data_IF_293246184425
#
_entry.id   IF_293246184425
#
_cell.length_a   1.000
_cell.length_b   1.000
_cell.length_c   1.000
_cell.angle_alpha   90.00
_cell.angle_beta   90.00
_cell.angle_gamma   90.00
#
_symmetry.space_group_name_H-M   'P 1'
#
loop_
_entity.id
_entity.type
_entity.pdbx_description
1 polymer ?
#
# COMPACT_ATOMS: atom_id res chain seq x y z
N UNK A 1 3.40 -18.72 2.32
CA UNK A 1 3.76 -18.07 3.32
C UNK A 1 2.39 -18.85 4.11
N UNK A 2 2.97 -18.96 5.63
CA UNK A 2 2.06 -19.66 6.09
C UNK A 2 1.23 -19.05 6.99
N UNK A 3 -0.35 -19.25 6.95
CA UNK A 3 -1.07 -18.14 7.74
C UNK A 3 -1.00 -18.34 9.02
N UNK A 4 -0.57 -19.63 9.98
CA UNK A 4 -0.95 -20.01 10.93
C UNK A 4 -0.01 -19.08 11.95
N UNK A 5 0.86 -18.81 11.16
CA UNK A 5 2.40 -17.68 11.49
C UNK A 5 1.77 -16.17 11.65
N UNK A 6 0.58 -15.54 10.94
CA UNK A 6 0.19 -14.32 10.89
C UNK A 6 -0.83 -14.17 12.19
N UNK A 7 -0.24 -13.20 13.00
CA UNK A 7 -0.85 -12.93 14.05
C UNK A 7 -1.57 -11.35 13.93
N UNK A 8 -1.47 -11.14 13.40
CA UNK A 8 -1.82 -9.30 13.08
C UNK A 8 -2.66 -9.46 11.18
N UNK A 9 -3.94 -9.54 11.01
CA UNK A 9 -4.05 -9.76 9.60
C UNK A 9 -4.02 -8.11 9.23
N UNK A 10 -4.39 -7.08 9.54
CA UNK A 10 -4.60 -6.21 9.06
C UNK A 10 -2.56 -5.44 9.22
N UNK A 11 -1.90 -5.85 9.52
CA UNK A 11 -0.59 -5.65 9.41
C UNK A 11 -0.10 -6.46 8.05
N UNK A 12 -0.58 -7.54 7.84
CA UNK A 12 -0.56 -8.33 6.89
C UNK A 12 -0.67 -7.78 5.62
N UNK A 13 -1.94 -7.22 5.32
CA UNK A 13 -2.66 -6.14 4.20
C UNK A 13 -2.42 -5.07 3.73
N UNK A 14 -1.56 -4.52 5.35
CA UNK A 14 -0.94 -2.96 4.76
C UNK A 14 0.33 -3.38 4.18
N UNK A 15 1.35 -4.61 4.31
CA UNK A 15 2.43 -4.52 3.86
C UNK A 15 2.58 -5.30 2.72
N UNK A 16 1.44 -5.91 2.66
CA UNK A 16 1.21 -6.78 0.46
C UNK A 16 0.42 -6.22 0.08
N UNK A 17 -0.14 -4.26 0.35
CA UNK A 17 -0.27 -3.47 -0.53
C UNK A 17 1.00 -2.53 -1.00
N UNK A 18 1.78 -2.59 0.43
CA UNK A 18 3.30 -1.66 -0.11
C UNK A 18 3.95 -2.56 -1.24
N UNK A 19 3.92 -4.10 -0.98
CA UNK A 19 4.66 -4.82 -1.75
C UNK A 19 4.19 -5.09 -3.23
N UNK A 20 3.30 -4.43 -3.58
CA UNK A 20 2.70 -4.31 -4.75
C UNK A 20 3.47 -3.23 -5.37
N UNK A 21 4.08 -2.38 -4.60
CA UNK A 21 4.68 -1.21 -5.72
C UNK A 21 6.23 -1.86 -6.48
N UNK A 22 6.67 -2.95 -5.97
CA UNK A 22 7.87 -3.73 -6.32
C UNK A 22 7.46 -3.98 -7.73
N UNK A 23 6.15 -4.21 -7.96
CA UNK A 23 6.03 -4.88 -9.32
C UNK A 23 5.42 -3.80 -10.09
N UNK A 24 5.16 -2.78 -9.87
CA UNK A 24 4.11 -1.57 -10.65
C UNK A 24 3.94 -0.32 -10.21
N UNK A 25 4.43 0.84 -10.81
CA UNK A 25 3.99 1.78 -10.33
C UNK A 25 4.26 3.07 -11.02
N UNK A 26 3.09 3.84 -11.27
CA UNK A 26 1.83 4.42 -10.22
C UNK A 26 1.05 3.27 -9.91
N UNK A 27 0.39 3.15 -8.96
CA UNK A 27 -0.93 2.29 -7.98
C UNK A 27 -1.81 3.21 -7.51
N UNK A 28 -3.00 2.57 -8.19
CA UNK A 28 -4.56 3.63 -7.52
C UNK A 28 -5.17 2.91 -6.68
N UNK A 29 -6.21 3.60 -5.93
CA UNK A 29 -6.92 2.92 -4.98
C UNK A 29 -7.66 1.51 -5.61
N UNK A 30 -8.28 1.90 -6.83
CA UNK A 30 -9.13 0.91 -7.39
C UNK A 30 -8.39 -0.20 -7.92
N UNK A 31 -7.32 -0.08 -8.51
CA UNK A 31 -6.29 -1.64 -9.21
C UNK A 31 -6.11 -1.78 -8.00
N UNK A 32 -5.72 -1.34 -6.34
CA UNK A 32 -5.29 -2.39 -5.67
C UNK A 32 -6.17 -2.94 -4.85
N UNK A 33 -7.23 -2.25 -4.72
CA UNK A 33 -8.39 -2.90 -4.20
C UNK A 33 -9.09 -4.27 -4.90
N UNK A 34 -9.27 -4.09 -6.14
CA UNK A 34 -8.66 -5.07 -7.48
C UNK A 34 -8.26 -6.51 -7.05
N UNK A 35 -6.67 -6.31 -6.90
CA UNK A 35 -5.84 -7.38 -6.74
C UNK A 35 -5.57 -7.38 -5.41
N UNK A 36 -6.33 -6.92 -3.93
CA UNK A 36 -6.33 -7.57 -2.16
C UNK A 36 -7.36 -8.00 -1.92
N UNK A 37 -8.63 -7.45 -3.58
CA UNK A 37 -9.92 -7.91 -2.35
C UNK A 37 -9.96 -7.33 -1.55
N UNK A 38 -10.33 -5.78 -1.25
CA UNK A 38 -10.72 -4.92 0.00
C UNK A 38 -11.53 -3.97 -0.65
N UNK A 39 -12.28 -3.31 0.40
CA UNK A 39 -13.23 -1.93 -0.19
C UNK A 39 -12.03 -1.13 -0.21
N UNK A 40 -12.32 -0.04 -1.30
CA UNK A 40 -11.82 0.68 -1.41
C UNK A 40 -11.21 2.01 -0.47
N UNK A 41 -12.60 2.13 0.88
CA UNK A 41 -12.26 2.72 1.66
C UNK A 41 -10.93 2.10 2.71
N UNK A 42 -10.88 0.86 2.94
CA UNK A 42 -9.92 0.27 3.28
C UNK A 42 -8.54 0.68 3.01
N UNK A 43 -8.23 0.48 1.49
CA UNK A 43 -7.24 0.51 1.06
C UNK A 43 -7.08 2.03 0.98
N UNK A 44 -7.77 3.01 0.78
CA UNK A 44 -7.67 4.21 0.96
C UNK A 44 -6.89 4.79 2.28
N UNK A 45 -7.82 4.30 3.02
CA UNK A 45 -6.88 4.59 4.97
C UNK A 45 -5.73 3.94 5.00
N UNK A 46 -5.02 3.11 4.15
CA UNK A 46 -3.98 2.38 4.41
C UNK A 46 -3.12 3.25 3.65
N UNK A 47 -3.35 3.66 2.40
CA UNK A 47 -2.74 4.34 1.84
C UNK A 47 -1.99 5.54 2.35
N UNK A 48 -3.46 6.47 2.69
CA UNK A 48 -2.92 7.66 3.49
C UNK A 48 -2.18 7.83 4.81
N UNK A 49 -2.43 6.68 5.39
CA UNK A 49 -1.45 6.37 6.58
C UNK A 49 -0.07 6.36 6.29
N UNK A 50 0.45 5.09 5.12
CA UNK A 50 1.63 5.32 4.70
C UNK A 50 2.22 6.53 3.94
N UNK A 51 1.25 7.45 3.39
CA UNK A 51 1.40 9.01 2.75
C UNK A 51 2.27 9.56 4.25
N UNK A 52 1.44 9.35 4.74
CA UNK A 52 1.19 10.10 6.63
C UNK A 52 2.64 10.22 7.02
N UNK A 53 3.16 8.95 6.56
CA UNK A 53 4.52 8.14 7.02
C UNK A 53 5.79 8.41 6.19
N UNK A 54 5.47 9.37 5.03
CA UNK A 54 6.55 9.13 3.72
C UNK A 54 6.60 7.65 3.00
N UNK A 55 6.04 6.78 3.24
CA UNK A 55 6.18 5.59 2.56
C UNK A 55 5.89 5.63 1.18
N UNK A 56 4.49 6.82 0.77
CA UNK A 56 4.35 6.10 -0.36
C UNK A 56 4.09 8.32 -0.56
N UNK A 57 3.71 8.28 -2.08
CA UNK A 57 3.66 9.74 -2.16
C UNK A 57 2.27 9.59 -3.25
N UNK A 58 1.72 10.55 -2.93
CA UNK A 58 0.57 10.51 -3.91
C UNK A 58 0.56 11.74 -5.05
N UNK A 59 0.54 11.58 -6.54
CA UNK A 59 1.01 12.40 -7.71
C UNK A 59 -0.86 12.87 -7.75
N UNK A 60 -1.16 14.30 -7.76
CA UNK A 60 -1.53 15.44 -7.37
C UNK A 60 -2.76 15.18 -8.77
N UNK A 61 -1.70 14.90 -9.88
CA UNK A 61 -2.44 14.95 -11.23
C UNK A 61 -3.39 13.61 -11.59
N UNK A 62 -2.89 12.21 -11.12
CA UNK A 62 -3.76 11.13 -11.41
C UNK A 62 -4.18 10.52 -10.02
N UNK A 63 -4.18 10.86 -9.04
CA UNK A 63 -4.90 10.24 -7.57
C UNK A 63 -4.10 9.18 -7.29
N UNK A 64 -2.87 8.58 -8.11
CA UNK A 64 -2.16 7.40 -7.96
C UNK A 64 -0.88 7.60 -7.01
N UNK A 65 -0.29 6.49 -6.75
CA UNK A 65 0.50 6.53 -5.50
C UNK A 65 2.04 5.75 -6.09
N UNK A 66 3.16 6.48 -5.59
CA UNK A 66 4.64 6.29 -5.83
C UNK A 66 4.83 5.55 -4.38
N UNK A 67 6.24 4.84 -4.61
CA UNK A 67 6.64 4.63 -3.03
C UNK A 67 7.64 5.88 -3.07
N UNK A 68 7.70 5.92 -1.59
CA UNK A 68 8.07 7.44 -0.87
C UNK A 68 9.61 6.88 -0.61
N UNK A 69 10.57 8.16 -0.83
CA UNK A 69 11.33 8.27 0.58
C UNK A 69 11.43 7.28 1.87
N UNK A 70 10.96 6.90 2.35
CA UNK A 70 10.58 6.08 3.65
C UNK A 70 10.66 5.36 3.57
N UNK A 71 10.71 4.55 2.36
CA UNK A 71 10.62 2.79 2.41
C UNK A 71 12.60 2.68 2.13
N UNK A 72 13.05 3.69 1.41
CA UNK A 72 14.30 3.47 1.14
C UNK A 72 15.05 4.05 2.68
N UNK A 73 14.51 4.79 3.35
CA UNK A 73 15.39 4.77 4.88
C UNK A 73 15.31 3.53 5.58
N UNK A 74 14.45 2.39 5.17
CA UNK A 74 14.46 1.44 5.96
C UNK A 74 15.08 0.02 5.52
N UNK A 75 15.60 0.66 4.10
CA UNK A 75 16.43 -0.41 3.54
C UNK A 75 18.21 0.37 3.68
#
# INVERSE_FOLDING_TARGET
MDDDKIKVKSLKKALEILNCFEEKQPLGVTELSERMGLYKSNVHNILSTFEAMGYVEKDKDTGKYYLGMGVIRLA
#
